data_IF_743980726353
#
_entry.id   IF_743980726353
#
_cell.length_a   1.000
_cell.length_b   1.000
_cell.length_c   1.000
_cell.angle_alpha   90.00
_cell.angle_beta   90.00
_cell.angle_gamma   90.00
#
_symmetry.space_group_name_H-M   'P 1'
#
loop_
_entity.id
_entity.type
_entity.pdbx_description
1 polymer ?
#
# COMPACT_ATOMS: atom_id res chain seq x y z
N UNK A 1 -3.96 38.40 -20.92
CA UNK A 1 -4.44 37.37 -19.81
C UNK A 1 -2.96 36.75 -19.49
N UNK A 2 -2.38 37.64 -18.38
CA UNK A 2 -1.28 36.84 -17.87
C UNK A 2 -1.64 35.45 -17.79
N UNK A 3 -0.52 34.65 -18.83
CA UNK A 3 -0.60 32.96 -17.81
C UNK A 3 -0.57 33.16 -16.63
N UNK A 4 -1.56 32.33 -16.36
CA UNK A 4 -1.99 31.60 -15.03
C UNK A 4 -0.57 31.11 -14.85
N UNK A 5 -0.12 30.88 -13.97
CA UNK A 5 1.10 29.90 -13.50
C UNK A 5 0.61 28.81 -12.98
N UNK A 6 1.64 28.12 -13.22
CA UNK A 6 0.09 26.44 -12.81
C UNK A 6 1.23 25.44 -11.90
N UNK A 7 1.22 25.05 -11.13
CA UNK A 7 2.22 23.86 -9.96
C UNK A 7 2.65 23.35 -10.97
N UNK A 8 4.29 23.55 -10.80
CA UNK A 8 5.28 22.22 -11.25
C UNK A 8 6.04 21.67 -10.01
N UNK A 9 6.10 20.29 -10.23
CA UNK A 9 6.41 19.80 -8.83
C UNK A 9 7.92 18.54 -9.26
N UNK A 10 8.72 18.91 -8.50
CA UNK A 10 9.73 18.30 -8.55
C UNK A 10 9.94 17.09 -7.48
N UNK A 11 9.93 15.87 -7.61
CA UNK A 11 9.71 14.82 -6.84
C UNK A 11 11.45 13.72 -6.67
N UNK A 12 12.22 14.73 -5.74
CA UNK A 12 13.76 13.72 -5.24
C UNK A 12 13.30 13.13 -4.16
N UNK A 13 13.56 11.86 -4.76
CA UNK A 13 13.13 10.00 -4.25
C UNK A 13 14.44 9.53 -4.84
N UNK A 14 14.73 8.35 -3.19
CA UNK A 14 15.95 7.19 -3.53
C UNK A 14 15.17 6.48 -4.03
N UNK A 15 15.21 5.54 -4.62
CA UNK A 15 14.70 3.94 -5.81
C UNK A 15 15.02 3.07 -4.41
N UNK A 16 13.90 2.26 -3.69
CA UNK A 16 13.89 1.48 -2.76
C UNK A 16 13.08 0.08 -3.24
N UNK A 17 12.38 0.05 -5.15
CA UNK A 17 12.06 -1.17 -5.63
C UNK A 17 10.80 -1.67 -4.59
N UNK A 18 9.96 -0.91 -4.29
CA UNK A 18 8.72 -1.33 -3.08
C UNK A 18 7.90 -0.73 -3.66
N UNK A 19 6.47 -0.64 -2.96
CA UNK A 19 5.18 0.18 -3.35
C UNK A 19 5.57 2.02 -3.16
N UNK A 20 6.78 2.12 -2.76
CA UNK A 20 6.79 3.80 -2.23
C UNK A 20 7.21 4.50 -3.98
N UNK A 21 7.84 3.59 -4.84
CA UNK A 21 8.33 4.02 -5.96
C UNK A 21 7.24 3.86 -6.82
N UNK A 22 6.29 2.81 -6.50
CA UNK A 22 5.01 2.55 -7.89
C UNK A 22 3.90 4.49 -7.30
N UNK A 23 4.07 4.02 -6.38
CA UNK A 23 3.10 5.74 -5.87
C UNK A 23 3.40 6.71 -6.53
N UNK A 24 5.13 6.76 -6.28
CA UNK A 24 5.72 8.09 -6.83
C UNK A 24 5.68 8.15 -8.38
N UNK A 25 5.49 6.86 -9.34
CA UNK A 25 5.61 7.27 -10.26
C UNK A 25 4.18 7.44 -10.86
N UNK A 26 3.04 6.61 -10.33
CA UNK A 26 1.90 6.51 -10.79
C UNK A 26 1.24 8.21 -10.30
N UNK A 27 1.76 8.94 -9.41
CA UNK A 27 1.30 10.15 -9.20
C UNK A 27 1.60 11.05 -10.15
N UNK A 28 3.48 11.20 -10.40
CA UNK A 28 3.81 11.78 -11.52
C UNK A 28 3.15 11.45 -12.68
N UNK A 29 2.95 10.48 -13.59
CA UNK A 29 2.18 10.07 -14.93
C UNK A 29 0.72 10.60 -14.38
N UNK A 30 0.11 10.57 -13.70
CA UNK A 30 -1.27 11.27 -13.29
C UNK A 30 -1.21 12.38 -13.43
N UNK A 31 -0.72 13.26 -13.03
CA UNK A 31 -0.25 14.60 -13.08
C UNK A 31 0.37 15.34 -14.55
N UNK A 32 1.61 14.48 -15.37
CA UNK A 32 1.79 14.76 -16.73
C UNK A 32 0.85 14.27 -17.58
N UNK A 33 -0.40 13.49 -17.51
CA UNK A 33 -1.68 12.98 -18.23
C UNK A 33 -2.39 14.37 -18.40
N UNK A 34 -2.32 15.05 -16.88
CA UNK A 34 -3.71 16.01 -17.03
C UNK A 34 -2.90 17.47 -17.11
N UNK A 35 -1.68 17.63 -18.09
CA UNK A 35 -1.54 18.67 -18.28
C UNK A 35 -0.42 19.47 -17.06
N UNK A 36 0.29 18.85 -15.59
CA UNK A 36 0.56 19.46 -14.76
C UNK A 36 2.10 18.97 -14.89
N UNK A 37 3.05 19.84 -15.11
CA UNK A 37 5.04 19.57 -14.82
C UNK A 37 4.93 18.72 -13.40
N UNK A 38 5.63 17.62 -14.04
CA UNK A 38 6.47 16.60 -12.42
C UNK A 38 7.07 15.68 -13.52
N UNK A 39 8.28 16.05 -12.58
CA UNK A 39 9.42 15.00 -12.80
C UNK A 39 10.12 14.29 -11.36
N UNK A 40 10.49 12.42 -11.61
CA UNK A 40 11.36 12.80 -10.97
C UNK A 40 12.70 12.03 -10.46
N UNK A 41 13.31 12.82 -9.61
CA UNK A 41 14.84 12.68 -10.15
C UNK A 41 15.28 11.21 -8.72
N UNK A 42 15.79 10.17 -9.61
CA UNK A 42 15.86 8.70 -8.68
C UNK A 42 17.15 9.65 -8.13
N UNK A 43 17.34 8.86 -6.54
CA UNK A 43 18.53 8.70 -6.04
C UNK A 43 18.96 7.04 -5.76
N UNK A 44 20.15 6.59 -5.91
CA UNK A 44 20.54 5.63 -5.56
C UNK A 44 20.03 5.38 -3.89
N UNK A 45 19.90 3.56 -3.88
CA UNK A 45 19.54 3.30 -2.80
C UNK A 45 20.45 3.66 -1.36
N UNK A 46 21.51 3.59 -1.53
CA UNK A 46 22.85 4.47 -0.42
C UNK A 46 22.67 5.26 -0.07
N UNK A 47 21.69 6.24 -0.49
CA UNK A 47 21.35 7.82 -0.57
C UNK A 47 20.77 7.52 1.03
N UNK A 48 20.18 6.41 0.90
CA UNK A 48 19.44 6.88 2.61
C UNK A 48 20.01 5.83 3.82
N UNK A 49 21.28 5.35 3.47
CA UNK A 49 21.99 5.01 4.50
C UNK A 49 23.41 5.75 4.75
N UNK A 50 24.08 6.78 3.43
CA UNK A 50 24.98 7.28 3.31
C UNK A 50 24.99 8.60 2.42
N UNK A 51 24.09 9.56 3.15
CA UNK A 51 23.61 10.66 2.01
C UNK A 51 24.51 11.29 1.54
N UNK A 52 25.44 11.81 2.42
CA UNK A 52 26.99 12.26 2.53
C UNK A 52 27.55 12.31 1.05
N UNK A 53 27.79 10.93 0.46
CA UNK A 53 28.19 10.46 -0.59
C UNK A 53 27.55 10.05 -2.18
N UNK A 54 26.49 10.91 -1.82
CA UNK A 54 25.61 11.25 -2.92
C UNK A 54 25.72 12.97 -3.28
N UNK A 55 26.31 12.75 -4.33
CA UNK A 55 26.04 14.51 -4.87
C UNK A 55 24.30 15.14 -4.86
N UNK A 56 23.81 16.07 -4.20
CA UNK A 56 22.93 16.99 -3.95
C UNK A 56 22.05 17.57 -5.45
N UNK A 57 20.81 16.74 -5.91
CA UNK A 57 19.90 17.47 -6.96
C UNK A 57 19.73 18.61 -7.10
N UNK A 58 19.81 19.38 -8.23
CA UNK A 58 19.40 20.91 -8.27
C UNK A 58 17.80 20.76 -8.45
N UNK A 59 17.05 21.25 -7.90
CA UNK A 59 15.75 21.52 -8.64
C UNK A 59 16.00 21.92 -10.35
N UNK A 60 14.94 21.65 -10.76
CA UNK A 60 14.67 22.15 -12.10
C UNK A 60 14.54 23.69 -11.93
N UNK A 61 15.00 24.30 -12.74
CA UNK A 61 14.64 25.57 -13.03
C UNK A 61 12.87 26.15 -13.03
N UNK A 62 12.13 25.52 -13.59
CA UNK A 62 10.82 25.22 -13.87
C UNK A 62 10.01 24.84 -12.06
N UNK A 63 10.56 23.56 -11.43
CA UNK A 63 10.22 23.63 -10.24
C UNK A 63 9.55 24.99 -9.22
N UNK A 64 8.24 24.42 -9.01
CA UNK A 64 7.65 25.46 -7.88
C UNK A 64 7.09 24.56 -6.40
N UNK A 65 7.33 23.11 -6.69
CA UNK A 65 6.92 22.62 -5.49
C UNK A 65 7.82 21.30 -5.19
N UNK A 66 8.30 20.93 -4.10
CA UNK A 66 9.36 19.80 -4.05
C UNK A 66 8.23 18.70 -3.66
N UNK A 67 7.88 17.68 -3.57
CA UNK A 67 7.41 16.77 -3.09
C UNK A 67 8.28 15.74 -2.71
N UNK A 68 8.46 15.07 -1.31
CA UNK A 68 9.38 14.69 -0.96
C UNK A 68 8.71 13.01 -0.08
N UNK A 69 9.25 11.76 0.08
CA UNK A 69 8.61 11.05 1.19
C UNK A 69 9.74 11.68 2.39
N UNK A 70 8.90 11.47 3.94
CA UNK A 70 9.41 11.85 4.71
C UNK A 70 10.41 11.54 5.45
N UNK A 71 10.79 10.30 4.72
CA UNK A 71 12.39 9.33 5.53
C UNK A 71 13.55 9.76 4.43
N UNK A 72 13.15 10.53 3.21
CA UNK A 72 14.27 11.29 2.22
C UNK A 72 15.42 12.38 3.62
N UNK A 73 16.62 11.89 3.57
CA UNK A 73 17.34 13.04 3.88
C UNK A 73 17.34 14.07 3.41
N UNK A 74 17.20 14.88 5.07
CA UNK A 74 16.87 16.59 4.64
C UNK A 74 18.09 17.29 3.47
N UNK A 75 18.99 16.79 3.98
CA UNK A 75 19.86 17.55 3.05
C UNK A 75 19.89 17.69 1.17
N UNK A 76 19.01 16.81 0.87
CA UNK A 76 18.18 16.40 -0.80
C UNK A 76 17.13 17.60 -0.66
N UNK A 77 16.72 17.65 0.60
CA UNK A 77 15.37 19.23 0.22
C UNK A 77 15.96 19.96 0.08
N UNK A 78 15.31 20.97 -0.91
CA UNK A 78 16.05 22.37 -1.01
C UNK A 78 15.31 23.81 -0.09
N UNK A 79 15.72 24.31 0.15
CA UNK A 79 15.33 24.98 1.25
C UNK A 79 14.30 26.89 0.54
N UNK A 80 14.60 26.66 -1.03
CA UNK A 80 14.21 27.79 -1.32
C UNK A 80 12.94 27.75 -2.00
N UNK A 81 12.12 25.81 -2.00
CA UNK A 81 10.66 26.25 -2.53
C UNK A 81 9.67 25.02 -1.26
N UNK A 82 8.70 25.44 -1.79
CA UNK A 82 7.58 25.19 -0.73
C UNK A 82 7.99 23.56 -1.00
N UNK A 83 7.88 23.08 0.49
CA UNK A 83 7.94 21.03 0.54
C UNK A 83 6.91 20.57 1.01
N UNK A 84 6.06 19.67 0.34
CA UNK A 84 5.15 18.43 0.86
C UNK A 84 6.03 17.05 0.95
N UNK A 85 5.76 16.26 2.01
CA UNK A 85 6.20 15.43 2.76
C UNK A 85 5.34 14.07 2.89
N UNK A 86 5.26 13.16 2.51
CA UNK A 86 4.33 12.48 2.65
C UNK A 86 4.66 10.80 3.21
N UNK A 87 4.22 10.74 4.53
CA UNK A 87 4.09 9.34 5.07
C UNK A 87 3.24 7.87 4.45
N UNK A 88 4.45 7.43 3.81
CA UNK A 88 3.61 5.77 3.10
C UNK A 88 3.74 4.79 4.76
N UNK A 89 4.45 5.01 5.59
CA UNK A 89 4.33 3.84 6.52
C UNK A 89 4.61 4.15 7.94
N UNK A 90 4.12 3.13 9.08
CA UNK A 90 4.09 3.18 10.21
C UNK A 90 4.97 2.46 11.23
N UNK A 91 6.43 2.92 10.24
CA UNK A 91 7.80 2.08 10.94
C UNK A 91 8.17 2.12 12.37
N UNK A 92 7.79 2.90 12.53
CA UNK A 92 7.83 3.38 14.31
C UNK A 92 6.54 2.85 14.92
N UNK A 93 5.23 1.86 14.13
CA UNK A 93 4.34 1.43 15.40
C UNK A 93 5.55 0.29 16.21
N UNK A 94 4.56 0.58 17.40
CA UNK A 94 5.48 -0.55 18.33
C UNK A 94 4.87 -1.74 18.29
N UNK A 95 4.06 -1.99 17.60
CA UNK A 95 3.41 -3.65 17.15
C UNK A 95 4.13 -4.72 16.26
N UNK A 96 5.21 -3.73 15.60
CA UNK A 96 6.05 -4.05 14.63
C UNK A 96 7.31 -4.70 15.60
N UNK A 97 7.76 -3.78 16.49
CA UNK A 97 8.71 -4.54 17.01
C UNK A 97 9.05 -5.92 17.57
N UNK A 98 8.35 -7.04 17.71
CA UNK A 98 8.26 -8.53 17.42
C UNK A 98 9.07 -9.16 15.86
N UNK A 99 8.76 -8.14 15.02
CA UNK A 99 9.00 -8.42 13.10
C UNK A 99 10.00 -7.63 12.92
N UNK A 100 11.34 -7.06 14.09
CA UNK A 100 11.88 -6.46 13.50
C UNK A 100 13.58 -6.82 14.19
N UNK A 101 14.47 -7.55 13.23
CA UNK A 101 15.90 -7.75 14.11
C UNK A 101 16.26 -6.51 15.19
N UNK A 102 17.18 -6.66 15.97
CA UNK A 102 17.63 -5.40 16.67
C UNK A 102 18.21 -4.40 15.82
N UNK A 103 19.36 -4.62 15.09
CA UNK A 103 19.76 -4.02 14.54
C UNK A 103 19.06 -3.37 13.35
N UNK A 104 17.75 -3.32 12.79
CA UNK A 104 17.05 -2.55 11.72
C UNK A 104 16.17 -2.07 13.10
N UNK A 105 15.94 -2.61 14.22
CA UNK A 105 14.61 -1.63 14.85
C UNK A 105 15.76 -0.27 15.82
N UNK A 106 17.26 -0.21 15.46
CA UNK A 106 18.12 0.70 16.23
C UNK A 106 18.63 1.38 15.02
N UNK A 107 18.61 1.20 13.85
CA UNK A 107 18.53 1.78 12.48
C UNK A 107 17.28 3.33 12.09
N UNK A 108 15.96 2.11 12.57
CA UNK A 108 14.97 2.78 12.65
C UNK A 108 14.67 3.73 13.69
N UNK A 109 15.29 4.12 14.81
CA UNK A 109 14.98 4.79 15.60
C UNK A 109 15.48 5.52 15.80
N UNK A 110 17.48 5.13 15.89
CA UNK A 110 18.44 6.66 15.56
C UNK A 110 18.91 7.25 14.49
N UNK A 111 18.10 6.85 13.10
CA UNK A 111 18.49 7.19 11.95
C UNK A 111 17.59 7.79 11.37
N UNK A 112 16.27 6.83 11.17
CA UNK A 112 15.43 7.09 10.26
C UNK A 112 14.76 8.38 11.07
N UNK A 113 14.00 7.95 12.63
CA UNK A 113 12.99 8.48 13.36
C UNK A 113 13.23 10.19 13.81
N UNK A 114 14.65 10.68 13.53
CA UNK A 114 15.02 11.59 13.57
C UNK A 114 14.80 12.04 12.47
N UNK A 115 15.39 12.07 10.99
CA UNK A 115 15.32 12.80 10.08
C UNK A 115 13.96 12.53 9.32
N UNK A 116 12.70 11.88 9.78
CA UNK A 116 11.41 12.03 9.41
C UNK A 116 10.84 12.87 10.35
N UNK A 117 11.25 12.89 11.59
CA UNK A 117 10.99 14.36 12.33
C UNK A 117 11.33 15.44 11.73
N UNK A 118 12.54 15.69 11.85
CA UNK A 118 13.08 16.78 10.66
C UNK A 118 12.48 17.33 9.33
N UNK A 119 12.51 16.33 9.01
CA UNK A 119 11.44 16.37 7.50
C UNK A 119 10.25 17.09 7.48
N UNK A 120 9.37 16.72 8.71
CA UNK A 120 8.02 16.85 9.10
C UNK A 120 7.59 18.30 9.31
N UNK A 121 8.72 18.61 10.36
CA UNK A 121 8.89 19.86 11.26
C UNK A 121 8.72 20.96 10.28
N UNK A 122 9.57 20.70 8.90
CA UNK A 122 10.34 21.60 8.34
C UNK A 122 9.29 21.77 6.91
N UNK A 123 8.29 20.81 6.63
CA UNK A 123 7.92 20.98 5.32
C UNK A 123 6.76 21.78 5.74
N UNK A 124 6.25 22.33 4.75
CA UNK A 124 4.91 23.34 4.39
C UNK A 124 3.71 22.19 4.46
N UNK A 125 3.77 21.44 4.32
CA UNK A 125 2.68 20.55 4.36
C UNK A 125 3.03 18.99 4.33
N UNK A 126 2.40 18.28 5.55
CA UNK A 126 2.54 17.02 5.76
C UNK A 126 1.26 15.92 5.23
N UNK A 127 1.89 15.31 4.27
CA UNK A 127 0.21 14.11 4.39
C UNK A 127 0.77 12.80 4.76
N UNK A 128 0.24 11.97 4.97
CA UNK A 128 -0.15 10.56 4.74
C UNK A 128 -0.86 9.88 4.65
N UNK A 129 -0.72 8.82 3.84
CA UNK A 129 -1.55 7.30 2.87
C UNK A 129 -2.69 6.68 3.72
N UNK A 130 -3.02 7.32 4.95
CA UNK A 130 -4.24 6.62 5.68
C UNK A 130 -4.38 7.36 7.49
N UNK A 131 -5.48 7.46 7.76
CA UNK A 131 -5.71 8.01 9.46
C UNK A 131 -4.89 7.11 10.53
N UNK A 132 -4.34 5.94 9.92
CA UNK A 132 -3.50 5.06 10.60
C UNK A 132 -1.89 5.43 10.80
N UNK A 133 -1.52 5.71 9.90
CA UNK A 133 -0.63 6.06 9.78
C UNK A 133 -0.18 7.80 10.19
N UNK A 134 -0.95 8.66 9.82
CA UNK A 134 -0.84 9.72 10.35
C UNK A 134 -1.13 9.88 11.89
N UNK A 135 -2.24 9.04 12.75
CA UNK A 135 -2.28 8.75 14.33
C UNK A 135 -0.55 8.47 14.54
N UNK A 136 -0.24 7.44 13.96
CA UNK A 136 0.84 6.74 14.84
C UNK A 136 2.14 7.69 14.30
N UNK A 137 2.48 8.53 13.26
CA UNK A 137 3.37 9.63 13.41
C UNK A 137 3.19 10.30 14.32
N UNK A 138 2.11 11.22 14.97
CA UNK A 138 1.33 11.69 15.70
C UNK A 138 1.97 11.65 17.11
N UNK A 139 2.33 9.96 17.46
CA UNK A 139 2.52 9.73 18.78
C UNK A 139 3.72 9.05 18.83
N UNK A 140 4.31 8.89 17.70
CA UNK A 140 5.64 8.09 17.51
C UNK A 140 6.60 9.06 17.35
N UNK A 141 6.22 9.75 16.24
CA UNK A 141 7.22 11.15 15.64
C UNK A 141 7.17 12.43 16.50
N UNK A 142 6.27 13.61 15.67
CA UNK A 142 6.28 14.78 15.79
C UNK A 142 4.43 15.18 16.10
N UNK A 143 4.02 15.61 16.61
CA UNK A 143 2.42 16.21 16.81
C UNK A 143 2.37 17.56 15.82
N UNK A 144 2.55 17.51 14.70
CA UNK A 144 2.15 18.23 13.01
C UNK A 144 0.90 17.93 12.79
N UNK A 145 0.21 19.01 12.10
CA UNK A 145 -0.90 18.83 11.13
C UNK A 145 -0.52 17.65 9.94
N UNK A 146 -1.17 16.58 9.71
CA UNK A 146 -1.20 16.16 8.79
C UNK A 146 -2.26 15.36 8.04
N UNK A 147 -2.84 16.05 6.73
CA UNK A 147 -3.76 15.92 5.55
C UNK A 147 -3.76 14.35 5.48
N UNK A 148 -4.91 13.87 5.30
CA UNK A 148 -5.14 12.23 4.72
C UNK A 148 -5.49 12.19 3.51
N UNK A 149 -4.50 11.96 2.65
CA UNK A 149 -4.77 11.74 0.90
C UNK A 149 -4.72 9.80 0.87
N UNK A 150 -5.45 9.71 0.61
CA UNK A 150 -5.55 7.93 0.31
C UNK A 150 -4.71 7.76 -0.77
N UNK A 151 -4.21 6.52 -1.19
CA UNK A 151 -3.59 5.78 -2.21
C UNK A 151 -4.55 5.74 -3.32
N UNK A 152 -4.41 5.58 -4.56
CA UNK A 152 -5.10 5.12 -5.01
C UNK A 152 -4.48 4.38 -6.34
N UNK A 153 -5.52 3.16 -7.19
CA UNK A 153 -5.34 2.29 -7.87
C UNK A 153 -6.04 2.52 -9.23
N UNK A 154 -5.04 2.12 -10.30
CA UNK A 154 -5.98 2.27 -11.86
C UNK A 154 -6.98 1.17 -11.48
N UNK A 155 -8.29 1.99 -11.44
CA UNK A 155 -9.87 0.50 -11.21
C UNK A 155 -10.15 0.30 -13.06
N UNK A 156 -9.52 0.76 -14.17
CA UNK A 156 -9.40 0.29 -15.12
C UNK A 156 -8.54 -0.81 -15.37
N UNK A 157 -7.56 -0.91 -14.90
CA UNK A 157 -6.79 -1.80 -14.76
C UNK A 157 -7.10 -3.23 -14.03
N UNK A 158 -7.61 -2.74 -12.92
CA UNK A 158 -7.80 -3.71 -11.72
C UNK A 158 -9.23 -3.89 -12.17
N UNK A 159 -10.08 -4.49 -12.69
CA UNK A 159 -11.89 -4.88 -12.60
C UNK A 159 -11.90 -6.22 -12.63
N UNK A 160 -13.16 -6.11 -12.43
CA UNK A 160 -14.02 -7.52 -12.71
C UNK A 160 -13.52 -8.53 -13.41
N UNK A 161 -13.30 -9.84 -13.26
CA UNK A 161 -13.34 -10.80 -14.54
C UNK A 161 -14.40 -11.53 -14.49
N UNK A 162 -14.78 -12.72 -15.68
CA UNK A 162 -16.39 -13.29 -15.73
C UNK A 162 -15.95 -14.39 -15.58
N UNK A 163 -15.10 -14.77 -14.30
CA UNK A 163 -15.54 -16.13 -13.71
C UNK A 163 -16.96 -16.54 -13.09
N UNK A 164 -17.21 -17.49 -13.22
CA UNK A 164 -18.28 -18.21 -12.76
C UNK A 164 -18.01 -19.30 -11.86
N UNK A 165 -17.54 -19.40 -10.38
CA UNK A 165 -17.50 -20.82 -10.10
C UNK A 165 -17.84 -21.70 -10.85
N UNK A 166 -17.69 -23.19 -10.80
CA UNK A 166 -18.98 -24.19 -10.68
C UNK A 166 -18.75 -25.12 -9.60
N UNK A 167 -19.93 -25.48 -9.75
CA UNK A 167 -20.54 -26.24 -7.88
C UNK A 167 -19.28 -27.12 -7.57
N UNK A 168 -19.03 -27.85 -8.45
CA UNK A 168 -17.48 -28.70 -7.95
C UNK A 168 -16.21 -28.34 -7.79
N UNK A 169 -16.25 -26.78 -8.15
CA UNK A 169 -14.69 -26.60 -8.17
C UNK A 169 -14.15 -25.86 -6.58
N UNK A 170 -12.98 -26.21 -6.46
CA UNK A 170 -12.54 -25.68 -4.63
C UNK A 170 -12.87 -24.13 -4.67
N UNK A 171 -12.85 -23.76 -3.71
CA UNK A 171 -13.14 -22.30 -3.23
C UNK A 171 -11.69 -21.71 -2.92
N UNK A 172 -11.45 -20.83 -4.42
CA UNK A 172 -10.41 -20.31 -4.80
C UNK A 172 -9.77 -18.78 -3.66
N UNK A 173 -8.76 -19.40 -2.58
CA UNK A 173 -8.27 -18.22 -1.95
C UNK A 173 -6.85 -17.51 -3.04
N UNK A 174 -6.97 -16.43 -2.74
CA UNK A 174 -5.85 -15.87 -3.01
C UNK A 174 -4.82 -14.94 -1.94
N UNK A 175 -3.45 -14.99 -2.17
CA UNK A 175 -2.58 -14.28 -1.19
C UNK A 175 -1.59 -13.60 -2.14
N UNK A 176 -1.80 -12.73 -2.39
CA UNK A 176 -0.13 -11.38 -2.94
C UNK A 176 0.33 -10.44 -2.04
N UNK A 177 1.79 -10.98 -2.37
CA UNK A 177 2.38 -10.17 -0.94
C UNK A 177 4.03 -10.63 -1.36
N UNK A 178 4.62 -10.17 -0.43
CA UNK A 178 6.52 -9.89 0.22
C UNK A 178 6.41 -11.62 0.88
N UNK A 179 7.47 -12.97 0.62
CA UNK A 179 7.24 -13.99 1.50
C UNK A 179 7.68 -13.75 2.92
N UNK A 180 7.27 -12.96 4.12
CA UNK A 180 7.60 -12.43 5.36
C UNK A 180 6.48 -12.42 6.20
N UNK A 181 7.19 -12.77 7.97
CA UNK A 181 6.59 -13.05 8.63
C UNK A 181 5.43 -11.99 8.89
N UNK A 182 6.28 -10.95 8.96
CA UNK A 182 5.39 -9.37 9.53
C UNK A 182 3.80 -9.54 8.03
N UNK A 183 3.94 -10.20 6.87
CA UNK A 183 3.23 -10.42 6.24
C UNK A 183 1.86 -11.20 6.11
N UNK A 184 2.77 -11.77 7.59
CA UNK A 184 1.56 -13.18 8.11
C UNK A 184 1.39 -14.83 7.18
N UNK A 185 2.49 -14.57 6.95
CA UNK A 185 2.31 -16.12 5.52
C UNK A 185 2.60 -16.80 6.59
N UNK A 186 3.01 -16.93 7.93
CA UNK A 186 2.80 -18.35 8.71
C UNK A 186 1.42 -18.57 9.31
N UNK A 187 0.32 -17.79 9.11
CA UNK A 187 -0.88 -17.89 9.32
C UNK A 187 -1.48 -18.52 7.96
N UNK A 188 -0.95 -18.97 7.08
CA UNK A 188 -1.68 -18.94 6.02
C UNK A 188 -1.82 -21.04 5.59
N UNK A 189 -0.50 -21.41 6.22
CA UNK A 189 -0.79 -22.81 6.34
C UNK A 189 -1.61 -23.41 7.34
N UNK A 190 -1.41 -22.85 8.65
CA UNK A 190 -2.91 -23.32 9.78
C UNK A 190 -4.11 -23.22 9.11
N UNK A 191 -4.55 -21.73 8.69
CA UNK A 191 -5.72 -21.70 7.44
C UNK A 191 -6.20 -22.89 6.89
N UNK A 192 -5.39 -23.23 5.89
CA UNK A 192 -5.57 -24.11 4.99
C UNK A 192 -5.53 -25.37 5.06
N UNK A 193 -5.01 -26.08 6.44
CA UNK A 193 -4.86 -27.11 7.29
C UNK A 193 -6.39 -27.28 7.66
N UNK A 194 -7.14 -26.00 8.05
CA UNK A 194 -8.05 -26.45 9.12
C UNK A 194 -9.40 -26.47 7.90
N UNK A 195 -9.43 -25.75 7.17
CA UNK A 195 -10.15 -24.95 5.69
C UNK A 195 -10.32 -27.04 4.85
N UNK A 196 -9.19 -27.52 4.09
CA UNK A 196 -9.26 -29.04 3.62
C UNK A 196 -9.30 -28.95 2.60
N UNK A 197 -9.54 -30.29 1.81
CA UNK A 197 -9.33 -30.41 0.48
C UNK A 197 -10.80 -29.49 -0.34
N UNK A 198 -11.81 -28.61 0.59
CA UNK A 198 -12.97 -27.89 -0.37
C UNK A 198 -12.02 -26.51 -0.99
N UNK A 199 -11.02 -26.41 -0.27
CA UNK A 199 -10.25 -25.14 -0.34
C UNK A 199 -8.92 -25.03 -1.51
N UNK A 200 -8.53 -23.89 -1.86
CA UNK A 200 -6.98 -24.43 -2.50
C UNK A 200 -6.70 -22.73 -2.10
N UNK A 201 -5.73 -22.52 -2.25
CA UNK A 201 -4.90 -21.33 -1.62
C UNK A 201 -3.65 -21.19 -2.85
N UNK A 202 -4.11 -20.02 -4.02
CA UNK A 202 -3.06 -19.49 -4.90
C UNK A 202 -2.02 -18.60 -3.98
N UNK A 203 -0.93 -18.30 -3.78
CA UNK A 203 0.01 -17.58 -3.27
C UNK A 203 1.28 -17.19 -4.03
N UNK A 204 1.99 -16.16 -3.98
CA UNK A 204 3.05 -15.39 -4.80
C UNK A 204 4.19 -15.60 -3.32
N UNK A 205 4.63 -16.66 -3.82
CA UNK A 205 6.50 -16.91 -2.78
C UNK A 205 7.67 -17.28 -3.33
N UNK A 206 7.40 -17.81 -4.22
CA UNK A 206 8.80 -17.71 -5.12
C UNK A 206 10.09 -18.63 -4.29
N UNK A 207 11.22 -18.19 -4.79
CA UNK A 207 12.22 -18.58 -4.11
C UNK A 207 12.06 -18.13 -2.28
N UNK A 208 11.35 -17.26 -2.01
CA UNK A 208 11.56 -16.63 -0.78
C UNK A 208 10.45 -17.58 0.20
N UNK A 209 9.52 -18.28 -0.07
CA UNK A 209 8.68 -19.43 0.09
C UNK A 209 9.79 -21.16 0.94
N UNK A 210 10.74 -21.16 -0.34
CA UNK A 210 11.09 -22.72 -0.99
C UNK A 210 11.58 -23.49 0.21
N UNK A 211 11.79 -22.56 1.84
CA UNK A 211 12.05 -23.39 2.69
C UNK A 211 10.87 -24.17 3.59
N UNK A 212 10.02 -22.84 3.45
CA UNK A 212 8.28 -23.41 4.66
C UNK A 212 7.28 -24.08 3.06
N UNK A 213 7.54 -24.59 1.96
CA UNK A 213 7.42 -25.53 0.72
C UNK A 213 6.80 -26.67 1.79
N UNK A 214 7.88 -27.57 2.07
CA UNK A 214 8.02 -28.64 2.87
C UNK A 214 6.81 -28.97 3.72
N UNK A 215 6.79 -28.01 4.23
CA UNK A 215 5.60 -27.85 5.65
C UNK A 215 4.32 -27.40 5.33
N UNK A 216 3.75 -27.00 4.04
CA UNK A 216 3.00 -26.58 3.57
C UNK A 216 1.94 -27.98 3.25
N UNK A 217 0.34 -27.76 3.52
CA UNK A 217 -0.51 -28.52 3.09
C UNK A 217 -0.80 -28.64 1.41
N UNK A 218 -1.38 -29.75 0.84
CA UNK A 218 -1.18 -30.19 -0.66
C UNK A 218 -2.50 -28.80 -1.45
N UNK A 219 -3.00 -28.41 -0.59
CA UNK A 219 -4.33 -27.47 -1.37
C UNK A 219 -3.69 -25.88 -1.18
N UNK A 220 -2.35 -25.54 -1.12
CA UNK A 220 -1.06 -24.67 -1.63
C UNK A 220 -1.01 -24.15 -2.48
N UNK A 221 -0.75 -23.46 -3.27
CA UNK A 221 -0.36 -23.57 -4.79
C UNK A 221 0.81 -21.94 -5.21
N UNK A 222 1.78 -22.17 -5.21
CA UNK A 222 2.83 -21.01 -5.18
C UNK A 222 2.98 -20.81 -6.78
N UNK A 223 2.41 -19.39 -6.97
CA UNK A 223 2.52 -18.70 -8.16
C UNK A 223 4.01 -18.15 -8.92
N UNK A 224 4.93 -18.17 -7.52
CA UNK A 224 6.02 -17.46 -8.15
C UNK A 224 5.87 -15.99 -7.97
N UNK A 225 6.78 -15.09 -9.11
CA UNK A 225 6.50 -13.70 -8.90
C UNK A 225 6.17 -13.74 -10.12
N UNK A 226 4.95 -12.52 -9.83
CA UNK A 226 3.46 -11.95 -10.82
C UNK A 226 4.47 -10.86 -11.19
N UNK A 227 3.64 -10.18 -12.36
CA UNK A 227 3.91 -8.70 -13.42
C UNK A 227 2.20 -8.67 -12.78
N UNK A 228 1.92 -7.36 -13.05
CA UNK A 228 0.80 -6.55 -12.81
C UNK A 228 -0.19 -7.36 -13.06
N UNK A 229 0.15 -7.34 -14.87
CA UNK A 229 -1.18 -7.95 -15.05
C UNK A 229 -1.50 -9.50 -15.32
N UNK A 230 -0.03 -10.35 -14.70
CA UNK A 230 -0.74 -11.59 -13.92
C UNK A 230 -1.19 -11.52 -12.77
N UNK A 231 -0.95 -10.57 -11.57
CA UNK A 231 -1.63 -10.04 -10.54
C UNK A 231 -3.50 -10.12 -11.06
N UNK A 232 -3.67 -9.14 -11.91
CA UNK A 232 -4.97 -9.42 -11.97
C UNK A 232 -5.76 -10.20 -12.33
N UNK A 233 -5.17 -11.13 -13.31
CA UNK A 233 -5.02 -12.11 -13.91
C UNK A 233 -5.49 -13.50 -13.05
N UNK A 234 -4.82 -13.44 -11.88
CA UNK A 234 -5.36 -14.53 -10.68
C UNK A 234 -6.05 -13.41 -10.00
N UNK A 235 -6.53 -12.47 -9.73
CA UNK A 235 -7.76 -12.15 -8.71
C UNK A 235 -8.92 -12.34 -9.50
N UNK A 236 -8.61 -11.95 -10.77
CA UNK A 236 -10.07 -12.25 -11.50
C UNK A 236 -10.17 -14.24 -11.62
N UNK A 237 -9.53 -14.82 -11.28
CA UNK A 237 -9.90 -16.25 -11.05
C UNK A 237 -9.65 -16.68 -9.79
N UNK A 238 -9.96 -15.88 -8.81
CA UNK A 238 -10.08 -15.90 -7.18
C UNK A 238 -11.26 -15.87 -6.78
N UNK A 239 -11.68 -16.42 -5.96
CA UNK A 239 -13.22 -16.43 -5.08
C UNK A 239 -13.25 -14.99 -3.81
N UNK A 240 -11.95 -15.47 -3.41
CA UNK A 240 -11.63 -14.04 -2.00
C UNK A 240 -10.19 -14.09 -1.90
N UNK A 241 -9.94 -12.79 -1.62
CA UNK A 241 -8.39 -12.41 -0.93
C UNK A 241 -8.37 -12.68 0.66
N UNK A 242 -7.26 -13.24 1.30
CA UNK A 242 -6.69 -13.99 2.26
C UNK A 242 -5.32 -12.95 2.60
N UNK A 243 -5.60 -11.63 3.30
CA UNK A 243 -4.54 -10.85 4.05
C UNK A 243 -4.28 -10.65 5.51
N UNK A 244 -3.23 -11.63 5.77
CA UNK A 244 -2.82 -12.01 7.35
C UNK A 244 -2.07 -11.13 7.71
N UNK A 245 -1.61 -9.72 6.90
CA UNK A 245 -0.90 -8.59 7.20
C UNK A 245 -0.74 -7.68 8.77
N UNK A 246 0.20 -8.21 9.30
CA UNK A 246 -0.12 -7.70 10.52
C UNK A 246 0.48 -5.98 10.57
N UNK A 247 1.40 -5.63 9.66
CA UNK A 247 1.83 -4.25 9.06
C UNK A 247 1.61 -3.37 7.69
N UNK A 248 0.35 -2.78 7.55
CA UNK A 248 0.42 -1.49 6.38
C UNK A 248 0.15 -0.25 6.94
N UNK A 249 0.59 0.51 6.20
CA UNK A 249 0.70 1.89 5.76
C UNK A 249 -1.14 2.14 5.05
N UNK A 250 -1.22 1.89 3.99
CA UNK A 250 -2.57 1.63 2.82
C UNK A 250 -2.26 0.65 1.87
N UNK A 251 -2.69 -0.55 2.66
CA UNK A 251 -2.51 -1.67 1.40
C UNK A 251 -3.24 -1.92 -0.26
N UNK A 252 -2.05 -1.14 -1.23
CA UNK A 252 -2.58 -1.47 -2.36
C UNK A 252 -3.32 -2.64 -3.00
N UNK A 253 -2.66 -3.43 -2.67
CA UNK A 253 -2.75 -4.84 -3.37
C UNK A 253 -4.50 -5.54 -2.73
N UNK A 254 -4.89 -4.95 -1.42
CA UNK A 254 -6.05 -4.90 -1.19
C UNK A 254 -7.26 -4.20 -1.72
N UNK A 255 -6.77 -3.09 -2.07
CA UNK A 255 -7.88 -2.36 -2.35
C UNK A 255 -7.71 -3.01 -4.05
N UNK A 256 -6.69 -3.32 -4.64
CA UNK A 256 -6.39 -4.19 -5.96
C UNK A 256 -7.70 -5.03 -6.23
N UNK A 257 -7.18 -6.01 -4.89
CA UNK A 257 -8.37 -7.03 -4.91
C UNK A 257 -9.84 -6.93 -4.83
N UNK A 258 -9.86 -5.91 -4.05
CA UNK A 258 -11.40 -5.00 -4.13
C UNK A 258 -12.00 -4.68 -5.33
N UNK A 259 -10.64 -4.04 -6.16
CA UNK A 259 -11.23 -3.32 -7.17
C UNK A 259 -11.72 -4.65 -8.38
N UNK A 260 -11.00 -5.47 -8.22
CA UNK A 260 -11.34 -6.82 -9.19
C UNK A 260 -12.74 -7.61 -9.06
N UNK A 261 -13.21 -7.11 -7.49
CA UNK A 261 -14.49 -7.39 -6.94
C UNK A 261 -14.15 -8.77 -6.22
N UNK A 262 -12.81 -8.82 -5.86
CA UNK A 262 -12.73 -10.02 -4.68
C UNK A 262 -12.81 -9.23 -3.15
N UNK A 263 -13.94 -9.92 -2.01
CA UNK A 263 -13.88 -9.54 -0.93
C UNK A 263 -12.46 -9.86 -0.14
N UNK A 264 -12.47 -8.85 0.56
CA UNK A 264 -10.15 -9.55 1.38
C UNK A 264 -11.04 -9.59 2.79
N UNK A 265 -10.33 -10.46 3.24
CA UNK A 265 -10.29 -10.96 4.51
C UNK A 265 -9.21 -10.89 5.02
N UNK A 266 -9.13 -9.68 5.85
CA UNK A 266 -8.24 -9.18 6.67
C UNK A 266 -7.83 -9.33 8.23
N UNK A 267 -6.46 -9.30 8.97
CA UNK A 267 -6.37 -9.32 9.91
C UNK A 267 -6.67 -7.95 10.60
N UNK A 268 -7.05 -7.25 11.72
CA UNK A 268 -7.11 -6.29 12.47
C UNK A 268 -5.82 -5.83 13.09
N UNK A 269 -5.51 -4.16 12.79
CA UNK A 269 -4.41 -3.59 13.98
C UNK A 269 -3.75 -3.24 12.64
N UNK A 270 -4.19 -2.93 11.68
CA UNK A 270 -3.49 -1.89 10.13
C UNK A 270 -4.32 -0.76 10.07
N UNK A 271 -3.77 -0.40 8.94
CA UNK A 271 -4.76 0.58 7.72
C UNK A 271 -5.71 0.08 7.29
N UNK A 272 -5.67 -1.20 7.01
CA UNK A 272 -6.91 -2.39 6.32
C UNK A 272 -8.22 -1.75 7.20
N UNK A 273 -8.55 -1.46 8.58
CA UNK A 273 -9.63 -1.28 8.93
C UNK A 273 -9.90 -0.32 8.47
N UNK A 274 -9.49 1.51 7.37
CA UNK A 274 -9.74 2.55 6.92
C UNK A 274 -10.59 1.65 5.43
N UNK A 275 -10.10 0.58 4.97
CA UNK A 275 -10.38 0.38 3.63
C UNK A 275 -11.37 -0.81 3.88
N UNK A 276 -11.73 -1.89 4.34
CA UNK A 276 -12.56 -2.75 4.98
C UNK A 276 -13.65 -2.31 6.08
N UNK A 277 -15.08 -2.16 5.04
CA UNK A 277 -16.02 -2.15 6.46
C UNK A 277 -16.73 -3.65 6.08
N UNK A 278 -16.86 -4.28 7.83
CA UNK A 278 -16.84 -5.52 8.48
C UNK A 278 -18.19 -5.82 7.68
N UNK A 279 -17.85 -7.27 7.22
CA UNK A 279 -19.15 -7.78 6.99
C UNK A 279 -20.01 -6.94 5.82
N UNK A 280 -19.43 -5.69 4.92
CA UNK A 280 -20.18 -5.16 3.94
C UNK A 280 -19.32 -5.68 2.80
N UNK A 281 -18.24 -4.78 2.77
CA UNK A 281 -17.51 -5.16 1.62
C UNK A 281 -16.12 -5.84 1.56
N UNK A 282 -16.14 -6.69 2.83
CA UNK A 282 -14.70 -7.89 3.38
C UNK A 282 -14.75 -7.95 4.92
N UNK A 283 -14.07 -8.50 5.22
CA UNK A 283 -14.03 -9.06 6.71
C UNK A 283 -12.77 -8.59 7.38
N UNK A 284 -13.14 -8.61 9.02
CA UNK A 284 -11.44 -7.94 9.63
C UNK A 284 -12.11 -8.78 10.58
N UNK A 285 -10.86 -10.20 10.73
CA UNK A 285 -10.82 -11.59 11.11
C UNK A 285 -9.86 -11.32 12.63
N UNK A 286 -9.61 -11.83 13.46
CA UNK A 286 -9.08 -11.72 15.08
C UNK A 286 -7.87 -12.38 14.77
N UNK A 287 -8.01 -13.68 14.72
CA UNK A 287 -7.12 -14.82 14.60
C UNK A 287 -7.67 -16.01 13.32
N UNK A 288 -7.23 -17.06 13.23
CA UNK A 288 -7.11 -18.09 12.51
C UNK A 288 -8.50 -19.00 12.06
N UNK A 289 -9.01 -19.20 13.56
CA UNK A 289 -10.13 -19.73 13.85
C UNK A 289 -11.53 -18.76 13.24
N UNK A 290 -11.09 -17.31 13.46
CA UNK A 290 -12.41 -16.30 13.08
C UNK A 290 -12.60 -16.70 11.59
N UNK A 291 -11.11 -16.53 11.06
CA UNK A 291 -11.00 -16.43 9.71
C UNK A 291 -11.22 -17.78 8.92
N UNK A 292 -11.10 -18.89 9.66
CA UNK A 292 -11.51 -20.48 9.12
C UNK A 292 -12.82 -20.06 8.98
N UNK A 293 -13.69 -19.33 10.10
CA UNK A 293 -15.50 -19.39 10.08
C UNK A 293 -15.40 -18.52 9.61
N UNK A 294 -15.08 -16.91 9.01
CA UNK A 294 -15.62 -16.63 8.19
C UNK A 294 -15.62 -16.68 6.76
N UNK A 295 -14.18 -17.67 6.33
CA UNK A 295 -14.09 -18.37 4.81
C UNK A 295 -15.60 -19.30 4.50
N UNK A 296 -15.48 -20.53 5.37
CA UNK A 296 -16.76 -20.90 5.34
C UNK A 296 -17.96 -20.51 5.01
N UNK A 297 -18.13 -19.36 6.02
CA UNK A 297 -19.58 -18.43 5.84
C UNK A 297 -19.52 -18.11 4.33
N UNK A 298 -18.74 -17.34 3.84
CA UNK A 298 -18.62 -17.11 2.87
C UNK A 298 -19.08 -18.00 1.57
N UNK A 299 -18.18 -19.06 1.20
CA UNK A 299 -18.58 -20.41 0.72
C UNK A 299 -19.74 -20.76 0.71
N UNK A 300 -20.39 -21.05 1.57
CA UNK A 300 -21.76 -21.61 1.94
C UNK A 300 -22.92 -20.61 1.19
N UNK A 301 -22.53 -19.42 1.56
CA UNK A 301 -23.76 -18.60 0.83
C UNK A 301 -23.07 -17.55 -0.24
N UNK A 302 -23.38 -18.12 -1.42
CA UNK A 302 -23.24 -17.58 -3.12
C UNK A 302 -23.96 -16.41 -2.88
N UNK A 303 -24.86 -15.84 -2.46
CA UNK A 303 -25.63 -14.54 -2.72
C UNK A 303 -24.99 -13.52 -1.70
N UNK A 304 -24.37 -13.81 -0.36
CA UNK A 304 -23.76 -12.91 0.34
C UNK A 304 -22.14 -12.72 0.01
N UNK A 305 -21.73 -13.51 -0.89
CA UNK A 305 -20.42 -13.26 -1.54
C UNK A 305 -20.78 -12.69 -2.86
N UNK A 306 -21.62 -12.73 -3.38
CA UNK A 306 -21.93 -11.91 -4.66
C UNK A 306 -21.99 -10.32 -4.27
N UNK A 307 -23.04 -9.87 -3.17
CA UNK A 307 -22.66 -8.63 -2.62
C UNK A 307 -21.89 -8.34 -2.15
N UNK A 308 -20.99 -8.87 -1.60
CA UNK A 308 -19.65 -8.34 -0.90
C UNK A 308 -18.91 -8.41 -1.78
N UNK A 309 -18.74 -8.59 -3.29
CA UNK A 309 -18.03 -8.62 -4.47
C UNK A 309 -18.63 -7.32 -5.07
N UNK A 310 -19.84 -6.93 -4.75
CA UNK A 310 -19.99 -5.55 -5.65
C UNK A 310 -19.86 -4.41 -4.79
N UNK A 311 -20.19 -4.57 -3.62
CA UNK A 311 -19.61 -3.26 -2.55
C UNK A 311 -18.59 -3.19 -2.15
N UNK A 312 -17.61 -4.37 -2.37
CA UNK A 312 -15.75 -4.39 -2.34
C UNK A 312 -15.61 -3.07 -3.43
N UNK A 313 -15.91 -3.32 -4.51
CA UNK A 313 -15.42 -2.54 -6.28
C UNK A 313 -16.17 -1.21 -5.94
N UNK A 314 -17.67 -1.20 -5.67
CA UNK A 314 -17.99 0.45 -5.32
C UNK A 314 -17.16 0.86 -4.12
N UNK A 315 -16.80 0.75 -2.61
CA UNK A 315 -16.10 1.10 -2.25
C UNK A 315 -15.00 1.79 -2.47
N UNK A 316 -13.92 0.86 -3.69
CA UNK A 316 -12.96 1.02 -4.36
C UNK A 316 -12.86 2.78 -5.26
N UNK A 317 -14.11 2.47 -6.21
CA UNK A 317 -14.25 3.53 -6.98
C UNK A 317 -14.63 4.21 -6.82
N UNK A 318 -15.58 4.66 -5.12
CA UNK A 318 -15.71 5.92 -4.83
C UNK A 318 -14.90 6.76 -4.10
N UNK A 319 -13.97 5.83 -2.88
CA UNK A 319 -12.82 6.40 -2.24
C UNK A 319 -11.39 6.44 -2.56
N UNK A 320 -11.18 4.77 -3.47
CA UNK A 320 -9.67 4.54 -3.55
C UNK A 320 -9.03 4.39 -5.01
N UNK A 321 -9.70 5.43 -6.13
CA UNK A 321 -9.53 5.26 -7.44
C UNK A 321 -7.89 6.17 -7.42
N UNK A 322 -7.13 5.99 -8.55
CA UNK A 322 -6.12 6.70 -8.95
C UNK A 322 -6.59 8.23 -8.69
N UNK A 323 -8.19 8.88 -10.12
CA UNK A 323 -8.53 9.87 -10.14
C UNK A 323 -8.83 10.95 -8.96
N UNK A 324 -9.68 9.50 -7.70
CA UNK A 324 -9.52 10.30 -6.31
C UNK A 324 -7.89 11.40 -5.57
N UNK A 325 -6.99 10.26 -6.01
CA UNK A 325 -6.06 10.34 -5.31
C UNK A 325 -5.33 11.44 -5.94
N UNK A 326 -5.42 11.54 -7.17
CA UNK A 326 -4.62 13.16 -8.22
C UNK A 326 -5.59 13.68 -7.79
N UNK A 327 -7.05 13.86 -7.97
CA UNK A 327 -7.80 15.03 -7.70
C UNK A 327 -7.45 16.20 -6.07
N UNK A 328 -7.17 15.05 -5.18
CA UNK A 328 -6.70 15.58 -4.17
C UNK A 328 -5.21 15.95 -4.13
N UNK A 329 -4.56 15.61 -4.87
CA UNK A 329 -3.01 16.18 -5.07
C UNK A 329 -2.79 17.18 -5.40
N UNK A 330 -3.68 17.65 -6.38
CA UNK A 330 -3.98 18.48 -7.40
C UNK A 330 -4.17 19.88 -6.31
N UNK A 331 -5.23 19.44 -6.15
CA UNK A 331 -6.06 20.85 -4.91
C UNK A 331 -4.76 21.17 -3.86
N UNK A 332 -4.06 20.33 -3.21
CA UNK A 332 -3.17 20.59 -2.40
C UNK A 332 -1.99 21.47 -3.03
N UNK A 333 -1.26 21.24 -4.11
CA UNK A 333 -0.21 21.50 -4.95
C UNK A 333 -0.77 23.21 -5.19
N UNK A 334 -2.54 23.15 -5.54
CA UNK A 334 -2.98 24.58 -5.79
C UNK A 334 -2.57 25.43 -4.86
N UNK A 335 -3.45 25.34 -3.63
CA UNK A 335 -3.41 25.34 -2.46
C UNK A 335 -1.93 26.23 -2.06
N UNK A 336 -0.85 24.97 -1.74
CA UNK A 336 0.29 25.65 -1.90
C UNK A 336 0.76 26.58 -2.87
N UNK A 337 0.81 26.58 -4.13
CA UNK A 337 1.18 27.42 -4.99
C UNK A 337 0.34 28.72 -4.46
N UNK A 338 -0.72 29.10 -4.38
CA UNK A 338 -1.03 30.60 -3.67
C UNK A 338 -0.11 31.12 -2.75
N UNK A 339 -0.16 30.54 -1.90
CA UNK A 339 0.70 30.84 -0.54
C UNK A 339 2.05 31.35 -1.10
#
# INVERSE_FOLDING_TARGET
>A
MKSRKEPAIWFPTVRTGTGTDIFTERLVQGLVVRGIRAEITWLPLHAEYLPWTVTIPHPPNWATIVHVNTWLHSRFIPKNLPVIATLHHSIHDPNLRPYKGLLRAMYHQYWIAPNERRVMQNAHQVTAVSQFVANMAKQTLCDVPIQVIYNGIDTDLFCPGNRVRQKNEPFRLLYVGSWMSRKGVDLLSPIMRELGEGFELYYTGGAAAEKDKKTMPNNMHDLGRLNQQEVVEVMQKSDAFLFPSRSEGHPLVAIEAMSCGLPVIAFKGTAVEEIIDHKINGYLVKDINDAVSTINKIYENSSKLTQLCSMAKEKVNNNFSEKSMLHSYINLYDTLYKI
#
